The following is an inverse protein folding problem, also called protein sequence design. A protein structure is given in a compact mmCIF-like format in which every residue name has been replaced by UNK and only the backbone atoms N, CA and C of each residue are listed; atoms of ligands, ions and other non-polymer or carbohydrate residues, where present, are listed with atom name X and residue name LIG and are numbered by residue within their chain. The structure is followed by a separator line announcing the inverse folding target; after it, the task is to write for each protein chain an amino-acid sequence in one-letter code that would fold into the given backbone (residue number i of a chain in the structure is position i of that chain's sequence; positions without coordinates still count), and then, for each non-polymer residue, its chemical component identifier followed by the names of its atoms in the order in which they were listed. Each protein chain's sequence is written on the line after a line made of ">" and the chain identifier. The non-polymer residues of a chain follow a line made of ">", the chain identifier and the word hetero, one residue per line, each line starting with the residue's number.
data_IF_165482695084
#
_entry.id   IF_165482695084
#
_cell.length_a   1.000
_cell.length_b   1.000
_cell.length_c   1.000
_cell.angle_alpha   90.00
_cell.angle_beta   90.00
_cell.angle_gamma   90.00
#
_symmetry.space_group_name_H-M   'P 1'
#
loop_
_entity.id
_entity.type
_entity.pdbx_description
1 polymer ?
#
# COMPACT_ATOMS: atom_id res chain seq x y z
N UNK A 1 16.86 17.10 11.76
CA UNK A 1 16.24 15.87 11.40
C UNK A 1 17.32 15.14 12.17
N UNK A 2 18.81 14.78 12.01
CA UNK A 2 19.49 13.76 12.81
C UNK A 2 18.71 13.91 14.36
N UNK A 3 18.72 15.40 14.74
CA UNK A 3 17.83 15.23 16.35
C UNK A 3 16.57 15.07 16.33
N UNK A 4 15.76 14.33 15.32
CA UNK A 4 14.30 13.77 15.21
C UNK A 4 14.46 12.39 15.18
N UNK A 5 15.69 11.45 15.34
CA UNK A 5 16.61 10.64 14.82
C UNK A 5 15.61 9.88 13.76
N UNK A 6 15.44 10.47 12.29
CA UNK A 6 15.11 10.67 11.32
C UNK A 6 16.40 10.13 10.43
N UNK A 7 16.10 8.14 9.82
CA UNK A 7 17.09 7.99 8.47
C UNK A 7 16.61 8.08 7.57
N UNK A 8 17.71 8.18 6.83
CA UNK A 8 17.47 8.27 5.14
C UNK A 8 18.08 6.97 4.37
N UNK A 9 17.40 6.50 3.64
CA UNK A 9 17.95 5.41 3.20
C UNK A 9 17.33 5.26 1.62
N UNK A 10 18.45 5.10 0.85
CA UNK A 10 18.16 4.33 -0.97
C UNK A 10 17.72 3.50 -0.96
N UNK A 11 16.89 2.95 -1.23
CA UNK A 11 16.40 1.59 -1.36
C UNK A 11 16.04 1.16 -3.09
N UNK A 12 16.31 2.30 -4.03
CA UNK A 12 16.34 1.95 -5.41
C UNK A 12 17.45 0.59 -6.09
N UNK A 13 17.06 0.32 -7.25
CA UNK A 13 17.89 -1.16 -8.05
C UNK A 13 17.38 -1.82 -7.49
N UNK A 14 17.02 -2.58 -6.81
CA UNK A 14 16.68 -4.14 -5.98
C UNK A 14 15.81 -4.47 -5.51
N UNK A 15 15.26 -5.77 -5.37
CA UNK A 15 14.40 -5.76 -4.18
C UNK A 15 14.91 -5.97 -2.43
N UNK A 16 16.58 -6.08 -2.20
CA UNK A 16 17.26 -6.49 -1.39
C UNK A 16 16.74 -4.97 -0.39
N UNK A 17 16.44 -3.65 -1.17
CA UNK A 17 16.58 -2.55 -0.07
C UNK A 17 15.00 -2.96 0.15
N UNK A 18 14.29 -4.04 0.23
CA UNK A 18 12.79 -4.17 1.08
C UNK A 18 13.22 -5.26 2.46
N UNK A 19 14.28 -5.69 2.78
CA UNK A 19 14.39 -5.58 4.04
C UNK A 19 14.84 -5.02 5.25
N UNK A 20 14.73 -3.44 4.81
CA UNK A 20 14.56 -2.28 5.68
C UNK A 20 12.92 -2.55 6.15
N UNK A 21 12.14 -3.25 6.15
CA UNK A 21 11.29 -3.07 6.31
C UNK A 21 11.10 -4.51 7.33
N UNK A 22 12.15 -5.42 7.36
CA UNK A 22 11.76 -6.53 8.26
C UNK A 22 11.35 -6.03 9.24
N UNK A 23 11.77 -5.37 10.04
CA UNK A 23 11.39 -4.81 11.53
C UNK A 23 10.55 -3.58 11.79
N UNK A 24 9.85 -3.19 10.61
CA UNK A 24 9.07 -1.90 10.58
C UNK A 24 7.67 -2.26 11.07
N UNK A 25 7.27 -1.54 12.46
CA UNK A 25 6.17 -1.55 12.95
C UNK A 25 5.00 -1.43 12.45
N UNK A 26 5.40 -0.41 11.13
CA UNK A 26 3.92 0.18 10.73
C UNK A 26 5.28 1.30 9.30
N UNK A 27 4.49 0.96 8.21
CA UNK A 27 5.10 1.68 6.88
C UNK A 27 3.83 2.48 6.67
N UNK A 28 4.32 3.95 6.24
CA UNK A 28 3.60 5.14 5.52
C UNK A 28 4.35 5.56 4.19
N UNK A 29 3.87 5.04 3.32
CA UNK A 29 4.62 5.79 1.92
C UNK A 29 3.36 5.42 0.28
N UNK A 30 4.22 5.73 -0.42
CA UNK A 30 3.63 6.12 -1.95
C UNK A 30 4.07 4.58 -3.11
N UNK A 31 5.08 3.85 -2.32
CA UNK A 31 5.30 2.94 -3.07
C UNK A 31 4.43 1.66 -2.83
N UNK A 32 4.29 1.33 -4.46
CA UNK A 32 3.28 0.10 -4.19
C UNK A 32 3.56 -0.84 -4.17
N UNK A 33 4.85 -1.28 -4.33
CA UNK A 33 5.43 -2.69 -3.82
C UNK A 33 6.10 -2.87 -2.58
N UNK A 34 6.42 -1.65 -2.10
CA UNK A 34 7.06 -1.66 -0.61
C UNK A 34 5.71 -1.48 0.47
N UNK A 35 4.25 -1.54 0.11
CA UNK A 35 3.28 -1.66 0.69
C UNK A 35 2.41 -3.30 0.77
N UNK A 36 3.27 -3.41 -0.54
CA UNK A 36 2.50 -5.38 -0.59
C UNK A 36 3.47 -6.24 0.01
N UNK A 37 4.79 -5.63 0.58
CA UNK A 37 6.07 -6.28 0.95
C UNK A 37 5.60 -6.34 2.03
N UNK A 38 5.36 -4.97 3.12
CA UNK A 38 4.77 -4.76 4.09
C UNK A 38 3.79 -5.98 4.47
N UNK A 39 2.47 -5.86 3.75
CA UNK A 39 1.27 -6.78 4.10
C UNK A 39 2.05 -8.25 4.12
N UNK A 40 2.57 -8.61 3.61
CA UNK A 40 3.25 -9.96 2.89
C UNK A 40 4.17 -10.51 4.15
N UNK A 41 4.60 -9.94 5.17
CA UNK A 41 5.54 -9.93 6.13
C UNK A 41 4.77 -9.59 7.41
N UNK A 42 2.77 -8.87 7.62
CA UNK A 42 1.74 -8.83 8.76
C UNK A 42 2.71 -7.57 8.67
N UNK A 43 3.23 -7.11 8.08
CA UNK A 43 3.61 -5.24 9.17
C UNK A 43 2.39 -4.32 8.95
N UNK A 44 2.16 -3.46 9.46
CA UNK A 44 0.71 -2.47 9.54
C UNK A 44 0.89 -1.50 8.22
N UNK A 45 0.42 -0.91 7.38
CA UNK A 45 0.88 -0.41 6.01
C UNK A 45 -0.10 0.62 5.58
N UNK A 46 -0.15 1.60 5.06
CA UNK A 46 -0.90 2.81 4.58
C UNK A 46 0.21 3.32 3.53
N UNK A 47 -0.78 2.97 2.21
CA UNK A 47 -0.45 3.55 0.90
C UNK A 47 -1.09 4.45 0.37
N UNK A 48 -0.11 5.60 0.44
CA UNK A 48 -0.42 6.97 -0.27
C UNK A 48 -0.72 6.20 -1.87
N UNK A 49 -1.77 6.52 -2.30
CA UNK A 49 -1.84 6.63 -3.69
C UNK A 49 -1.83 7.65 -4.63
N UNK A 50 -0.38 7.57 -4.80
CA UNK A 50 0.22 8.45 -6.32
C UNK A 50 -0.26 8.41 -7.42
N UNK A 51 -0.78 6.86 -7.69
CA UNK A 51 -1.51 6.65 -9.67
C UNK A 51 -2.61 5.36 -9.22
N UNK A 52 -2.68 5.04 -9.96
CA UNK A 52 -3.99 4.22 -10.36
C UNK A 52 -3.52 2.37 -9.38
N UNK A 53 -2.06 2.42 -10.17
CA UNK A 53 -1.75 1.05 -9.36
C UNK A 53 -2.07 1.09 -8.09
N UNK A 54 -1.80 2.20 -7.06
CA UNK A 54 -2.12 1.95 -5.96
C UNK A 54 -3.51 2.31 -5.55
N UNK A 55 -4.14 3.01 -6.01
CA UNK A 55 -5.88 2.30 -5.83
C UNK A 55 -6.55 1.54 -6.02
N UNK A 56 -5.67 0.74 -7.08
CA UNK A 56 -6.51 -0.29 -7.27
C UNK A 56 -6.55 -1.74 -6.45
N UNK A 57 -5.08 -1.56 -6.13
CA UNK A 57 -4.40 -2.18 -4.85
C UNK A 57 -5.50 -2.20 -3.77
N UNK A 58 -5.77 -1.05 -3.22
CA UNK A 58 -6.06 -0.67 -1.82
C UNK A 58 -7.99 -1.30 -1.96
N UNK A 59 -8.59 -0.49 -3.50
CA UNK A 59 -9.31 -1.13 -3.97
C UNK A 59 -9.93 -2.84 -3.36
N UNK A 60 -9.10 -3.58 -4.00
CA UNK A 60 -8.95 -4.79 -4.02
C UNK A 60 -8.67 -5.66 -3.00
N UNK A 61 -8.17 -4.88 -2.35
CA UNK A 61 -7.52 -5.40 -0.80
C UNK A 61 -8.24 -4.96 0.60
N UNK A 62 -9.42 -4.38 -0.14
CA UNK A 62 -10.66 -3.69 0.91
C UNK A 62 -9.75 -2.50 1.62
N UNK A 63 -8.73 -1.77 1.91
CA UNK A 63 -7.82 -1.00 2.52
C UNK A 63 -8.31 0.40 2.28
N UNK A 64 -8.17 1.48 3.07
CA UNK A 64 -8.30 3.06 2.87
C UNK A 64 -7.85 3.30 1.17
N UNK A 65 -8.55 4.19 1.14
CA UNK A 65 -8.55 5.20 -0.29
C UNK A 65 -7.46 6.44 0.36
N UNK A 66 -6.59 6.83 -0.13
CA UNK A 66 -5.70 8.21 -0.29
C UNK A 66 -5.28 8.62 -0.68
N UNK A 67 -5.88 8.98 -1.84
CA UNK A 67 -5.72 9.91 -3.00
C UNK A 67 -4.68 11.12 -2.59
N UNK A 68 -3.11 11.00 -3.04
CA UNK A 68 -2.68 12.48 -3.48
C UNK A 68 -3.09 13.33 -4.37
N UNK A 69 -3.61 13.10 -5.26
CA UNK A 69 -4.35 14.14 -5.98
C UNK A 69 -5.27 14.04 -6.60
N UNK A 70 -6.05 14.84 -6.93
CA UNK A 70 -7.72 14.62 -7.92
C UNK A 70 -7.30 15.25 -8.86
N UNK A 71 -8.44 14.90 -10.44
CA UNK A 71 -8.81 15.25 -11.09
C UNK A 71 -10.09 16.13 -11.03
N UNK A 72 -9.75 17.51 -11.52
CA UNK A 72 -10.74 18.53 -11.86
C UNK A 72 -10.61 19.00 -13.31
N UNK A 73 -11.78 19.54 -13.84
CA UNK A 73 -11.77 19.80 -14.87
C UNK A 73 -12.27 21.28 -14.91
N UNK A 74 -11.06 21.88 -15.26
CA UNK A 74 -10.93 23.72 -15.45
C UNK A 74 -10.50 23.96 -16.83
N UNK A 75 -11.77 25.18 -17.48
CA UNK A 75 -11.44 25.37 -18.81
C UNK A 75 -11.57 24.66 -19.50
N UNK A 76 -12.07 23.23 -19.32
CA UNK A 76 -12.38 22.49 -20.65
C UNK A 76 -11.03 21.20 -20.69
N UNK A 77 -10.18 21.75 -19.54
CA UNK A 77 -9.14 20.76 -19.70
C UNK A 77 -8.83 20.04 -17.90
N UNK A 78 -8.55 18.75 -18.04
CA UNK A 78 -7.84 17.83 -16.77
C UNK A 78 -6.74 18.53 -15.84
N UNK A 79 -6.76 18.88 -14.87
CA UNK A 79 -6.03 19.63 -14.11
C UNK A 79 -5.89 18.49 -13.20
N UNK A 80 -4.84 18.40 -12.46
CA UNK A 80 -4.39 17.78 -10.99
C UNK A 80 -4.05 18.41 -10.16
N UNK A 81 -5.14 18.41 -8.91
CA UNK A 81 -4.77 19.37 -7.64
C UNK A 81 -4.12 18.80 -6.79
N UNK A 82 -3.03 18.78 -5.93
CA UNK A 82 -2.75 17.95 -4.55
C UNK A 82 -3.98 18.51 -3.27
N UNK A 83 -3.88 16.47 -2.97
CA UNK A 83 -4.78 16.53 -2.02
C UNK A 83 -4.25 17.46 -0.94
N UNK A 84 -4.56 18.37 -0.20
CA UNK A 84 -4.45 19.31 0.80
C UNK A 84 -5.39 18.80 2.43
N UNK A 85 -6.29 17.99 1.93
CA UNK A 85 -6.63 16.33 3.48
C UNK A 85 -5.65 16.00 3.76
N UNK A 86 -5.00 15.25 2.54
CA UNK A 86 -4.21 13.62 2.72
C UNK A 86 -3.70 13.74 4.06
N UNK A 87 -3.20 14.96 4.83
CA UNK A 87 -2.67 14.18 6.37
C UNK A 87 -4.10 13.78 7.56
N UNK A 88 -4.61 14.76 7.26
CA UNK A 88 -6.32 14.13 8.33
C UNK A 88 -6.62 12.88 7.67
N UNK A 89 -6.44 11.99 6.67
CA UNK A 89 -6.78 10.95 5.85
C UNK A 89 -6.10 9.88 6.39
N UNK A 90 -5.02 10.29 6.73
CA UNK A 90 -3.50 9.40 6.93
C UNK A 90 -4.28 9.30 8.53
N UNK A 91 -4.59 10.04 9.30
CA UNK A 91 -4.80 10.23 10.84
C UNK A 91 -6.01 9.22 11.10
N UNK A 92 -6.91 9.64 10.19
CA UNK A 92 -8.56 8.63 10.06
C UNK A 92 -7.93 7.11 10.07
N UNK A 93 -7.42 7.19 8.95
CA UNK A 93 -6.79 5.52 8.67
C UNK A 93 -6.15 4.87 9.84
N UNK A 94 -5.25 5.50 10.94
CA UNK A 94 -4.73 5.06 11.90
C UNK A 94 -5.71 4.70 12.93
N UNK A 95 -6.39 5.69 13.46
CA UNK A 95 -7.56 5.83 14.01
C UNK A 95 -8.54 4.60 14.17
N UNK A 96 -8.84 4.89 12.55
CA UNK A 96 -9.99 3.20 12.41
C UNK A 96 -8.62 1.96 12.40
N UNK A 97 -7.60 1.67 12.00
CA UNK A 97 -6.70 0.84 12.31
C UNK A 97 -6.75 0.30 13.91
N UNK A 98 -6.61 1.32 14.53
CA UNK A 98 -6.49 1.25 16.26
C UNK A 98 -7.94 0.82 16.80
N UNK A 99 -9.05 1.62 16.40
CA UNK A 99 -10.25 1.23 16.88
C UNK A 99 -11.35 0.08 16.34
N UNK A 100 -10.83 -0.49 14.98
CA UNK A 100 -11.31 -1.71 14.56
C UNK A 100 -10.32 -2.56 14.85
N UNK A 101 -9.64 -2.95 15.42
CA UNK A 101 -8.51 -3.64 15.65
C UNK A 101 -7.81 -4.65 14.54
N UNK A 102 -7.41 -3.50 13.83
CA UNK A 102 -6.70 -4.19 12.96
C UNK A 102 -7.38 -4.96 11.59
N UNK A 103 -8.41 -5.05 11.65
CA UNK A 103 -9.31 -5.92 10.85
C UNK A 103 -9.20 -5.80 9.18
N UNK A 104 -9.11 -4.75 9.02
CA UNK A 104 -8.33 -4.22 7.57
C UNK A 104 -7.35 -4.94 7.18
N UNK A 105 -6.21 -4.95 7.99
CA UNK A 105 -5.18 -5.95 7.64
C UNK A 105 -4.97 -7.12 7.38
N UNK A 106 -6.15 -7.61 9.03
CA UNK A 106 -6.31 -8.97 8.88
C UNK A 106 -7.25 -9.44 7.47
N UNK A 107 -8.04 -9.05 6.74
CA UNK A 107 -8.83 -9.01 5.86
C UNK A 107 -7.75 -8.98 4.44
N UNK A 108 -6.95 -8.10 4.41
CA UNK A 108 -6.24 -7.19 3.13
C UNK A 108 -5.04 -9.34 3.57
N UNK A 109 -4.28 -9.61 4.46
CA UNK A 109 -3.53 -10.47 4.53
C UNK A 109 -4.15 -11.47 4.12
N UNK A 110 -5.49 -11.70 4.45
CA UNK A 110 -6.44 -13.18 4.09
C UNK A 110 -6.30 -13.17 2.37
N UNK A 111 -6.66 -12.22 1.92
CA UNK A 111 -7.01 -11.82 0.34
C UNK A 111 -5.82 -12.18 -0.15
N UNK A 112 -4.49 -11.87 0.45
CA UNK A 112 -3.57 -11.98 -0.65
C UNK A 112 -2.76 -13.56 -0.72
N UNK A 113 -3.42 -13.98 0.38
CA UNK A 113 -3.23 -15.24 0.76
C UNK A 113 -3.97 -16.13 -0.51
N UNK A 114 -5.19 -15.97 -0.50
CA UNK A 114 -6.19 -16.93 -1.68
C UNK A 114 -6.08 -16.38 -2.90
N UNK A 115 -6.02 -15.21 -3.23
CA UNK A 115 -4.89 -14.75 -4.61
C UNK A 115 -3.87 -15.48 -4.82
N UNK A 116 -2.74 -15.49 -4.14
CA UNK A 116 -1.66 -16.82 -4.11
C UNK A 116 -1.47 -17.84 -4.18
N UNK A 117 -2.55 -18.76 -3.50
CA UNK A 117 -3.40 -20.28 -3.93
C UNK A 117 -4.13 -20.16 -4.86
N UNK A 118 -4.71 -19.07 -5.17
CA UNK A 118 -5.43 -19.37 -6.30
C UNK A 118 -4.09 -19.08 -8.09
N UNK A 119 -3.26 -18.54 -7.67
CA UNK A 119 -2.08 -18.26 -8.55
C UNK A 119 -1.42 -19.81 -9.00
N UNK A 120 -0.84 -20.17 -7.51
CA UNK A 120 -0.39 -21.28 -7.55
C UNK A 120 -0.95 -22.81 -8.14
N UNK A 121 -2.56 -22.91 -8.36
CA UNK A 121 -3.03 -23.35 -8.72
C UNK A 121 -3.36 -23.20 -10.22
N UNK A 122 -3.26 -22.70 -10.64
CA UNK A 122 -2.98 -22.24 -12.24
C UNK A 122 -2.22 -22.23 -12.93
N UNK A 123 -0.78 -22.43 -12.13
CA UNK A 123 0.65 -22.16 -12.66
C UNK A 123 0.12 -23.90 -12.81
N UNK A 124 0.28 -24.40 -12.04
CA UNK A 124 -0.10 -26.21 -11.69
C UNK A 124 -0.79 -26.49 -12.83
N UNK A 125 -1.97 -26.22 -12.83
CA UNK A 125 -2.95 -26.54 -14.27
C UNK A 125 -1.88 -26.05 -15.92
N UNK A 126 -1.67 -25.56 -16.01
CA UNK A 126 -0.46 -25.48 -17.40
C UNK A 126 0.30 -25.79 -17.15
N UNK A 127 0.96 -26.33 -16.69
CA UNK A 127 1.92 -27.31 -16.53
C UNK A 127 1.64 -28.85 -16.76
N UNK A 128 0.49 -29.23 -16.24
CA UNK A 128 0.09 -30.25 -16.41
C UNK A 128 -0.60 -30.36 -17.98
N UNK A 129 -0.65 -29.27 -18.76
CA UNK A 129 -0.62 -29.42 -20.26
C UNK A 129 0.50 -29.11 -21.04
N UNK A 130 1.19 -29.23 -20.96
CA UNK A 130 2.31 -28.94 -21.36
C UNK A 130 3.34 -30.10 -21.08
#
# INVERSE_FOLDING_TARGET
>A
MKELNVHFMDISGSDEGFKVYDDCDLHIGFRVHAHIYNLSRRNLSILLEEDARGSSLNETLGLPEIKTKYLQVEKGALQYHINDKMIYQVEDALLNLAENHYCSMENAYRMMNQYFENMKRHILSIKDII
#
